data_IF_285447265337
#
_entry.id   IF_285447265337
#
_cell.length_a   1.000
_cell.length_b   1.000
_cell.length_c   1.000
_cell.angle_alpha   90.00
_cell.angle_beta   90.00
_cell.angle_gamma   90.00
#
_symmetry.space_group_name_H-M   'P 1'
#
loop_
_entity.id
_entity.type
_entity.pdbx_description
1 polymer ?
#
# COMPACT_ATOMS: atom_id res chain seq x y z
N UNK A 1 16.29 52.34 -26.81
CA UNK A 1 14.74 51.67 -27.13
C UNK A 1 15.03 51.08 -25.68
N UNK A 2 14.07 51.59 -24.93
CA UNK A 2 13.88 50.79 -23.75
C UNK A 2 12.76 49.74 -23.88
N UNK A 3 13.03 48.99 -23.49
CA UNK A 3 12.62 47.88 -23.09
C UNK A 3 11.65 47.46 -22.35
N UNK A 4 10.57 47.99 -22.29
CA UNK A 4 9.72 48.02 -21.25
C UNK A 4 9.35 46.47 -21.14
N UNK A 5 9.05 45.70 -20.07
CA UNK A 5 9.01 44.96 -19.28
C UNK A 5 7.55 44.94 -18.64
N UNK A 6 6.83 43.62 -19.30
CA UNK A 6 5.33 43.76 -18.74
C UNK A 6 5.41 43.57 -17.16
N UNK A 7 4.58 43.75 -16.28
CA UNK A 7 3.96 43.25 -15.35
C UNK A 7 3.13 42.04 -15.26
N UNK A 8 3.88 41.30 -15.11
CA UNK A 8 3.41 39.60 -14.82
C UNK A 8 2.25 39.62 -13.22
N UNK A 9 1.41 40.34 -13.04
CA UNK A 9 -0.08 39.68 -12.34
C UNK A 9 0.35 38.60 -11.83
N UNK A 10 0.35 38.96 -10.50
CA UNK A 10 -0.19 38.15 -9.25
C UNK A 10 -0.84 36.90 -9.54
N UNK A 11 0.24 35.80 -9.16
CA UNK A 11 0.08 34.46 -9.26
C UNK A 11 -0.20 34.23 -7.49
N UNK A 12 -1.69 33.76 -7.57
CA UNK A 12 -1.96 33.29 -6.31
C UNK A 12 -1.61 33.36 -5.26
N UNK A 13 -1.18 33.85 -4.39
CA UNK A 13 -0.77 33.42 -2.87
C UNK A 13 -1.90 32.82 -2.27
N UNK A 14 -1.99 31.16 -2.87
CA UNK A 14 -2.73 30.69 -2.26
C UNK A 14 -1.82 29.94 -1.07
N UNK A 15 -1.82 30.18 0.02
CA UNK A 15 -0.89 29.14 1.19
C UNK A 15 0.18 28.77 1.14
N UNK A 16 1.24 28.38 1.02
CA UNK A 16 1.78 27.29 0.46
C UNK A 16 1.56 26.40 1.57
N UNK A 17 1.48 25.20 1.46
CA UNK A 17 1.11 24.17 1.70
C UNK A 17 2.00 23.91 2.84
N UNK A 18 1.41 24.23 4.25
CA UNK A 18 2.52 23.98 5.46
C UNK A 18 3.66 22.79 4.97
N UNK A 19 4.42 22.35 5.64
CA UNK A 19 5.46 21.96 5.29
C UNK A 19 4.84 20.20 5.56
N UNK A 20 4.30 20.38 6.87
CA UNK A 20 3.45 19.18 7.47
C UNK A 20 2.56 18.65 6.77
N UNK A 21 1.70 19.46 5.84
CA UNK A 21 0.92 18.80 4.89
C UNK A 21 1.52 18.25 3.42
N UNK A 22 3.09 18.70 3.35
CA UNK A 22 3.89 17.83 2.66
C UNK A 22 4.10 16.69 2.79
N UNK A 23 4.45 16.37 3.90
CA UNK A 23 5.52 15.28 4.95
C UNK A 23 4.38 14.20 4.97
N UNK A 24 2.99 14.44 4.83
CA UNK A 24 1.83 13.86 4.95
C UNK A 24 1.51 13.46 3.83
N UNK A 25 1.53 13.96 2.93
CA UNK A 25 1.40 13.68 1.56
C UNK A 25 2.57 12.43 1.40
N UNK A 26 3.75 13.21 1.33
CA UNK A 26 4.84 12.45 1.07
C UNK A 26 4.76 10.83 1.29
N UNK A 27 4.43 11.11 2.56
CA UNK A 27 4.45 9.41 3.46
C UNK A 27 3.28 8.64 2.85
N UNK A 28 2.08 9.44 2.71
CA UNK A 28 0.96 8.48 2.46
C UNK A 28 1.19 7.82 0.88
N UNK A 29 1.73 8.97 0.13
CA UNK A 29 2.16 8.51 -1.58
C UNK A 29 3.47 7.39 -1.44
N UNK A 30 3.83 7.05 -0.92
CA UNK A 30 5.33 6.46 -0.69
C UNK A 30 4.88 4.79 -0.38
N UNK A 31 3.99 5.28 1.10
CA UNK A 31 3.64 3.71 1.11
C UNK A 31 2.44 2.91 0.28
N UNK A 32 1.47 3.95 -0.98
CA UNK A 32 0.60 3.47 -1.59
C UNK A 32 1.35 2.89 -2.45
N UNK A 33 2.71 3.67 -3.19
CA UNK A 33 3.52 3.32 -4.16
C UNK A 33 4.35 1.67 -3.80
N UNK A 34 4.77 1.87 -2.48
CA UNK A 34 5.36 0.68 -2.03
C UNK A 34 4.13 -0.75 -2.17
N UNK A 35 3.62 -0.86 -1.30
CA UNK A 35 1.85 -1.79 -1.58
C UNK A 35 1.45 -1.89 -2.99
N UNK A 36 1.36 -0.98 -3.43
CA UNK A 36 0.73 -1.06 -4.96
C UNK A 36 1.87 -1.82 -5.76
N UNK A 37 3.26 -1.59 -5.11
CA UNK A 37 4.21 -2.38 -6.28
C UNK A 37 4.23 -3.98 -6.06
N UNK A 38 4.27 -4.15 -4.68
CA UNK A 38 3.88 -5.22 -3.75
C UNK A 38 3.07 -6.19 -4.14
N UNK A 39 2.07 -5.39 -4.28
CA UNK A 39 0.99 -6.35 -4.88
C UNK A 39 1.06 -6.45 -5.86
N UNK A 40 1.43 -5.87 -7.07
CA UNK A 40 1.83 -6.34 -8.85
C UNK A 40 2.42 -7.47 -8.63
N UNK A 41 3.62 -7.49 -8.08
CA UNK A 41 4.28 -8.41 -8.16
C UNK A 41 4.35 -9.76 -6.97
N UNK A 42 3.39 -9.61 -6.87
CA UNK A 42 2.60 -10.88 -5.23
C UNK A 42 1.04 -11.30 -6.28
N UNK A 43 0.17 -10.12 -7.14
CA UNK A 43 -0.61 -10.90 -8.12
C UNK A 43 -0.75 -12.26 -8.23
N UNK A 44 0.08 -12.32 -9.30
CA UNK A 44 0.64 -13.56 -9.98
C UNK A 44 0.63 -15.23 -9.52
N UNK A 45 1.43 -14.47 -8.47
CA UNK A 45 1.60 -15.86 -7.48
C UNK A 45 0.46 -16.20 -6.65
N UNK A 46 -0.59 -15.33 -6.51
CA UNK A 46 -1.83 -15.23 -5.59
C UNK A 46 -2.90 -15.88 -6.38
N UNK A 47 -2.49 -15.32 -7.66
CA UNK A 47 -3.61 -15.90 -8.69
C UNK A 47 -3.51 -17.71 -9.01
N UNK A 48 -2.16 -18.00 -9.47
CA UNK A 48 -1.62 -19.04 -9.39
C UNK A 48 -1.87 -20.23 -8.37
N UNK A 49 -1.89 -19.85 -7.41
CA UNK A 49 -1.89 -20.77 -6.10
C UNK A 49 -3.95 -20.43 -5.99
N UNK A 50 -4.54 -19.30 -5.28
CA UNK A 50 -5.71 -19.35 -5.08
C UNK A 50 -7.08 -19.29 -6.55
N UNK A 51 -6.22 -19.04 -7.35
CA UNK A 51 -7.09 -18.88 -8.84
C UNK A 51 -7.98 -17.71 -8.87
N UNK A 52 -7.84 -16.60 -8.09
CA UNK A 52 -8.20 -15.78 -7.62
C UNK A 52 -7.58 -14.44 -7.33
N UNK A 53 -8.04 -13.10 -8.25
CA UNK A 53 -7.44 -12.09 -7.51
C UNK A 53 -8.79 -10.90 -7.26
N UNK A 54 -8.20 -10.42 -6.14
CA UNK A 54 -8.93 -9.73 -5.31
C UNK A 54 -8.80 -8.11 -5.66
N UNK A 55 -9.67 -7.76 -6.22
CA UNK A 55 -9.06 -6.11 -6.92
C UNK A 55 -9.40 -4.91 -5.92
N UNK A 56 -9.86 -5.29 -4.17
CA UNK A 56 -9.44 -4.74 -3.22
C UNK A 56 -8.29 -5.01 -2.36
N UNK A 57 -7.14 -5.73 -2.39
CA UNK A 57 -6.79 -6.24 -1.94
C UNK A 57 -5.26 -5.12 -1.49
N UNK A 58 -4.82 -4.29 -2.79
CA UNK A 58 -4.19 -3.36 -2.82
C UNK A 58 -4.27 -2.26 -1.34
N UNK A 59 -5.86 -1.49 -1.74
CA UNK A 59 -6.46 -1.52 -0.81
C UNK A 59 -6.56 -1.43 0.98
N UNK A 60 -6.76 -2.57 0.91
CA UNK A 60 -6.87 -3.35 2.15
C UNK A 60 -5.40 -3.46 2.41
N UNK A 61 -4.07 -3.94 1.59
CA UNK A 61 -2.99 -4.16 2.33
C UNK A 61 -2.17 -2.23 2.14
N UNK A 62 -2.51 -1.43 1.57
CA UNK A 62 -2.22 0.24 2.28
C UNK A 62 -2.36 0.30 3.84
N UNK A 63 -3.99 0.30 4.26
CA UNK A 63 -4.45 0.37 5.36
C UNK A 63 -3.50 -0.61 6.88
N UNK A 64 -3.48 -1.75 5.60
CA UNK A 64 -3.64 -2.45 6.69
C UNK A 64 -1.22 -2.84 7.20
N UNK A 65 -1.32 -2.30 6.30
CA UNK A 65 0.82 -1.91 5.94
C UNK A 65 0.79 -0.96 7.43
N UNK A 66 0.32 -0.14 7.39
CA UNK A 66 0.58 0.65 8.60
C UNK A 66 0.45 0.18 9.92
N UNK A 67 -0.40 -0.83 10.29
CA UNK A 67 -0.54 -1.66 11.26
C UNK A 67 0.26 -2.87 11.43
N UNK A 68 0.57 -3.35 10.17
CA UNK A 68 1.72 -4.64 10.44
C UNK A 68 2.98 -4.53 11.18
N UNK A 69 3.52 -3.51 10.99
CA UNK A 69 4.99 -3.08 11.81
C UNK A 69 4.80 -2.86 13.46
N UNK A 70 3.49 -2.03 13.89
CA UNK A 70 3.47 -2.14 15.38
C UNK A 70 3.14 -3.34 15.64
N UNK A 71 2.14 -4.29 15.13
CA UNK A 71 2.17 -5.53 15.85
C UNK A 71 2.77 -6.66 15.75
N UNK A 72 3.76 -6.48 14.62
CA UNK A 72 4.72 -7.67 14.70
C UNK A 72 5.50 -7.63 15.84
N UNK A 73 6.22 -5.46 16.32
CA UNK A 73 7.04 -5.62 17.01
C UNK A 73 6.48 -5.57 18.23
N UNK A 74 5.24 -5.22 18.85
CA UNK A 74 4.61 -5.61 20.31
C UNK A 74 4.02 -6.83 20.45
N UNK A 75 3.68 -7.85 19.20
CA UNK A 75 3.40 -9.46 19.64
C UNK A 75 4.91 -9.79 19.83
N UNK A 76 6.03 -9.58 19.06
CA UNK A 76 7.10 -10.10 19.77
C UNK A 76 7.72 -9.66 21.05
N UNK A 77 7.38 -8.18 21.70
CA UNK A 77 7.57 -7.92 22.62
C UNK A 77 6.69 -8.71 24.15
N UNK A 78 6.01 -8.65 23.52
CA UNK A 78 5.02 -9.67 24.59
C UNK A 78 5.21 -11.19 24.54
N UNK A 79 5.75 -11.50 23.66
CA UNK A 79 5.85 -13.26 23.22
C UNK A 79 7.51 -13.52 24.15
N UNK A 80 7.95 -12.16 24.52
CA UNK A 80 9.20 -12.37 25.07
C UNK A 80 9.35 -12.04 26.11
N UNK A 81 8.60 -11.29 26.45
CA UNK A 81 8.44 -10.79 28.07
C UNK A 81 7.37 -11.94 28.81
N UNK A 82 6.43 -12.49 27.88
CA UNK A 82 5.88 -13.79 28.79
C UNK A 82 6.66 -14.91 28.74
N UNK A 83 7.91 -15.07 28.29
CA UNK A 83 8.13 -16.08 29.11
C UNK A 83 9.49 -15.85 29.74
N UNK A 84 9.94 -14.72 30.28
CA UNK A 84 10.44 -13.78 31.87
C UNK A 84 9.58 -13.58 32.61
N UNK A 85 8.70 -13.01 32.33
CA UNK A 85 7.63 -12.32 33.49
C UNK A 85 5.92 -12.63 32.85
N UNK A 86 5.74 -13.18 33.26
CA UNK A 86 4.04 -12.96 32.52
C UNK A 86 3.26 -12.17 33.24
N UNK A 87 3.52 -11.14 34.05
CA UNK A 87 2.55 -9.46 34.30
C UNK A 87 2.89 -8.61 33.59
N UNK A 88 4.10 -8.75 33.38
CA UNK A 88 4.28 -7.23 32.32
C UNK A 88 4.27 -7.40 31.20
N UNK A 89 3.81 -8.97 30.60
CA UNK A 89 3.61 -9.19 29.28
C UNK A 89 2.14 -9.13 29.39
N UNK A 90 1.55 -9.14 29.92
CA UNK A 90 -0.26 -8.75 30.44
C UNK A 90 -0.22 -7.08 29.87
N UNK A 91 0.69 -6.34 30.50
CA UNK A 91 0.49 -5.09 30.25
C UNK A 91 0.61 -4.60 28.67
N UNK A 92 2.26 -5.08 28.47
CA UNK A 92 2.33 -4.79 27.13
C UNK A 92 0.99 -5.54 26.39
N UNK A 93 0.32 -6.20 26.71
CA UNK A 93 -0.59 -6.97 25.55
C UNK A 93 -1.75 -6.26 25.34
N UNK A 94 -2.01 -5.31 26.71
CA UNK A 94 -2.82 -4.46 26.29
C UNK A 94 -2.90 -3.35 25.23
N UNK A 95 -1.55 -2.44 25.06
CA UNK A 95 -0.79 -1.93 24.05
C UNK A 95 -0.98 -2.60 22.68
N UNK A 96 -0.56 -4.04 23.13
CA UNK A 96 -0.30 -4.73 21.58
C UNK A 96 -2.00 -4.54 20.92
N UNK A 97 -2.94 -4.74 21.64
CA UNK A 97 -4.23 -5.08 21.53
C UNK A 97 -4.79 -3.81 20.60
N UNK A 98 -4.29 -2.63 20.71
CA UNK A 98 -4.54 -1.71 20.02
C UNK A 98 -4.54 -1.89 18.55
N UNK A 99 -3.20 -1.74 17.86
CA UNK A 99 -3.23 -1.83 16.73
C UNK A 99 -3.66 -3.30 15.82
N UNK A 100 -3.26 -4.13 16.83
CA UNK A 100 -3.81 -5.35 16.69
C UNK A 100 -5.61 -5.88 16.29
N UNK A 101 -5.86 -4.88 17.02
CA UNK A 101 -8.10 -4.55 16.77
C UNK A 101 -8.19 -3.94 15.86
N UNK A 102 -7.62 -2.77 15.70
CA UNK A 102 -7.86 -2.03 14.41
C UNK A 102 -7.35 -2.82 12.86
N UNK A 103 -6.51 -3.74 12.83
CA UNK A 103 -5.85 -4.36 11.53
C UNK A 103 -7.07 -5.54 11.22
N UNK A 104 -7.42 -6.05 12.69
CA UNK A 104 -8.63 -7.28 12.57
C UNK A 104 -9.92 -6.65 11.68
N UNK A 105 -10.40 -5.07 12.66
CA UNK A 105 -11.19 -4.05 11.73
C UNK A 105 -11.36 -3.92 10.20
N UNK A 106 -10.55 -3.54 10.18
CA UNK A 106 -10.23 -3.36 8.63
C UNK A 106 -10.30 -4.82 8.01
N UNK A 107 -9.31 -5.97 7.94
CA UNK A 107 -9.51 -6.98 7.15
C UNK A 107 -10.88 -7.16 7.51
N UNK A 108 -11.55 -7.34 8.67
CA UNK A 108 -12.91 -7.89 8.57
C UNK A 108 -13.81 -6.84 8.06
N UNK A 109 -13.62 -5.68 7.44
CA UNK A 109 -14.46 -4.86 6.74
C UNK A 109 -14.23 -4.73 5.15
N UNK A 110 -12.95 -5.34 4.76
CA UNK A 110 -12.90 -5.82 3.28
C UNK A 110 -13.38 -7.19 3.17
N UNK A 111 -13.32 -8.21 4.15
CA UNK A 111 -13.77 -9.69 3.85
C UNK A 111 -15.69 -9.42 3.86
N UNK A 112 -16.01 -8.60 4.20
CA UNK A 112 -17.51 -8.46 4.13
C UNK A 112 -17.79 -7.52 2.79
N UNK A 113 -16.91 -6.89 2.03
CA UNK A 113 -17.28 -6.57 0.77
C UNK A 113 -17.49 -7.92 -0.10
N UNK A 114 -18.80 -7.92 -0.54
CA UNK A 114 -18.95 -8.67 -1.54
C UNK A 114 -18.37 -8.40 -3.08
N UNK A 115 -17.42 -8.26 -3.14
CA UNK A 115 -16.58 -7.92 -4.56
C UNK A 115 -16.41 -9.31 -4.98
N UNK A 116 -16.99 -9.85 -5.86
CA UNK A 116 -16.84 -11.02 -7.24
C UNK A 116 -15.03 -11.21 -7.13
N UNK A 117 -14.37 -11.93 -6.15
CA UNK A 117 -13.00 -12.18 -6.64
C UNK A 117 -13.04 -12.59 -8.44
N UNK A 118 -12.38 -12.20 -8.87
CA UNK A 118 -12.36 -12.66 -10.33
C UNK A 118 -11.58 -14.00 -10.19
N UNK A 119 -12.30 -15.27 -10.95
CA UNK A 119 -11.95 -16.56 -9.98
C UNK A 119 -11.45 -16.99 -11.77
N UNK A 120 -9.82 -16.96 -12.20
CA UNK A 120 -9.19 -17.59 -13.65
C UNK A 120 -9.72 -19.31 -13.37
N UNK A 121 -10.21 -19.91 -12.78
CA UNK A 121 -10.26 -20.77 -12.53
C UNK A 121 -8.28 -21.40 -11.98
N UNK A 122 -8.70 -22.62 -11.25
CA UNK A 122 -6.82 -23.01 -10.33
C UNK A 122 -6.58 -23.43 -11.22
N UNK A 123 -4.95 -23.11 -11.03
CA UNK A 123 -3.64 -23.34 -12.24
C UNK A 123 -3.95 -23.50 -13.63
N UNK A 124 -4.58 -22.12 -13.63
CA UNK A 124 -4.37 -21.58 -15.03
C UNK A 124 -3.02 -21.03 -15.68
N UNK A 125 -2.12 -21.70 -16.03
CA UNK A 125 -0.77 -20.97 -16.46
C UNK A 125 -0.92 -19.99 -17.72
N UNK A 126 -2.16 -20.03 -18.55
CA UNK A 126 -2.53 -18.93 -19.83
C UNK A 126 -2.33 -17.73 -18.56
N UNK A 127 -3.83 -17.68 -17.94
CA UNK A 127 -3.60 -16.82 -16.72
C UNK A 127 -2.63 -16.37 -16.33
N UNK A 128 -1.92 -16.90 -15.64
CA UNK A 128 -0.41 -16.15 -15.14
C UNK A 128 0.42 -15.73 -16.35
N UNK A 129 0.70 -16.38 -17.60
CA UNK A 129 1.34 -15.89 -18.51
C UNK A 129 0.93 -14.34 -19.08
N UNK A 130 -0.69 -14.30 -19.05
CA UNK A 130 -1.29 -13.36 -20.37
C UNK A 130 -1.28 -11.88 -19.06
N UNK A 131 -0.79 -12.22 -17.37
CA UNK A 131 -0.46 -11.18 -16.18
C UNK A 131 0.58 -10.59 -16.54
N UNK A 132 2.09 -11.68 -16.59
CA UNK A 132 3.25 -11.90 -17.08
C UNK A 132 3.31 -10.58 -17.83
N UNK A 133 2.66 -10.92 -19.56
CA UNK A 133 2.89 -10.07 -20.47
C UNK A 133 2.19 -8.77 -20.52
N UNK A 134 1.09 -8.95 -19.61
CA UNK A 134 0.33 -7.35 -19.77
C UNK A 134 1.58 -6.61 -18.81
N UNK A 135 1.88 -6.99 -17.44
CA UNK A 135 2.94 -6.06 -16.58
C UNK A 135 4.41 -5.79 -17.81
N UNK A 136 4.70 -7.03 -18.76
CA UNK A 136 5.78 -6.20 -19.72
C UNK A 136 5.58 -5.44 -20.88
N UNK A 137 4.21 -5.29 -21.27
CA UNK A 137 3.76 -4.34 -22.47
C UNK A 137 3.61 -2.97 -21.82
N UNK A 138 3.24 -3.13 -20.75
CA UNK A 138 3.28 -1.94 -20.06
C UNK A 138 4.51 -1.17 -19.26
N UNK A 139 5.20 -1.98 -18.87
CA UNK A 139 7.05 -1.68 -19.01
C UNK A 139 7.56 -0.98 -20.02
N UNK A 140 7.27 -2.10 -21.22
CA UNK A 140 7.37 -1.56 -22.42
C UNK A 140 7.21 -0.25 -22.74
N UNK A 141 5.83 -0.25 -23.26
CA UNK A 141 5.29 1.40 -23.20
C UNK A 141 5.92 2.08 -22.54
N UNK A 142 6.68 2.18 -20.82
CA UNK A 142 6.52 3.00 -20.26
C UNK A 142 8.18 3.40 -20.53
N UNK A 143 9.41 2.43 -21.09
CA UNK A 143 10.42 2.80 -21.47
C UNK A 143 10.84 3.28 -22.78
N UNK A 144 8.87 3.32 -23.02
CA UNK A 144 9.35 3.97 -25.12
C UNK A 144 8.98 5.96 -24.43
N UNK A 145 9.19 6.37 -23.68
CA UNK A 145 8.86 8.09 -23.56
C UNK A 145 10.18 8.39 -24.03
N UNK A 146 10.10 9.16 -24.99
CA UNK A 146 11.27 9.80 -26.03
C UNK A 146 12.46 10.64 -25.46
N UNK A 147 13.82 10.04 -25.48
CA UNK A 147 14.56 11.17 -25.23
C UNK A 147 14.10 12.76 -25.90
N UNK A 148 14.00 13.43 -25.01
CA UNK A 148 13.77 14.99 -25.43
C UNK A 148 15.01 15.20 -25.84
N UNK A 149 15.30 15.39 -26.79
CA UNK A 149 16.14 16.92 -27.18
C UNK A 149 16.34 18.05 -26.92
#
# INVERSE_FOLDING_TARGET
MLRVYPERSRRAVGNPPTAVTRLIKGFIADNAAIATSAYIFTAPIILFYFGRISPLAPLANILVAEAVFPVMILGFLVALTSLVFSPLAQILSYIAYVPAYYFVKVVGFFAKIPIEQVSFGKGSLLAVLIFYLLIFILFAIWTKKPKSS
#
